data_IF_617306325456
#
_entry.id   IF_617306325456
#
_cell.length_a   1.000
_cell.length_b   1.000
_cell.length_c   1.000
_cell.angle_alpha   90.00
_cell.angle_beta   90.00
_cell.angle_gamma   90.00
#
_symmetry.space_group_name_H-M   'P 1'
#
loop_
_entity.id
_entity.type
_entity.pdbx_description
1 polymer ?
#
# COMPACT_ATOMS: atom_id res chain seq x y z
N UNK A 1 -21.23 -14.48 -0.66
CA UNK A 1 -19.89 -12.91 -0.64
C UNK A 1 -19.35 -12.84 1.11
N UNK A 2 -18.01 -12.20 1.47
CA UNK A 2 -17.33 -12.35 2.08
C UNK A 2 -17.73 -11.21 2.75
N UNK A 3 -17.92 -11.31 4.31
CA UNK A 3 -18.63 -10.20 5.24
C UNK A 3 -16.97 -9.62 6.08
N UNK A 4 -16.41 -10.61 5.48
CA UNK A 4 -15.12 -9.84 6.36
C UNK A 4 -14.14 -8.82 5.68
N UNK A 5 -14.75 -8.82 4.47
CA UNK A 5 -13.82 -8.14 3.28
C UNK A 5 -15.24 -6.72 3.40
N UNK A 6 -16.48 -6.67 3.57
CA UNK A 6 -17.10 -4.78 3.86
C UNK A 6 -17.41 -5.23 5.33
N UNK A 7 -16.17 -5.21 6.11
CA UNK A 7 -16.71 -5.00 7.70
C UNK A 7 -15.06 -4.59 8.02
N UNK A 8 -14.36 -3.67 7.44
CA UNK A 8 -12.97 -3.51 7.83
C UNK A 8 -12.91 -2.30 8.56
N UNK A 9 -11.30 -2.53 9.23
CA UNK A 9 -11.38 -1.71 10.67
C UNK A 9 -10.84 -0.41 9.76
N UNK A 10 -10.58 0.50 10.42
CA UNK A 10 -9.73 1.80 9.67
C UNK A 10 -8.30 1.71 9.69
N UNK A 11 -7.79 0.32 10.24
CA UNK A 11 -6.49 0.17 10.15
C UNK A 11 -5.92 -1.14 8.68
N UNK A 12 -7.24 -1.01 8.12
CA UNK A 12 -7.12 -2.21 6.97
C UNK A 12 -7.42 -1.72 6.36
N UNK A 13 -6.06 -2.34 4.95
CA UNK A 13 -6.78 -1.09 3.65
C UNK A 13 -7.61 -2.14 2.78
N UNK A 14 -8.79 -1.34 2.15
CA UNK A 14 -9.35 -2.34 1.24
C UNK A 14 -8.89 -2.85 0.16
N UNK A 15 -8.07 -2.37 -0.80
CA UNK A 15 -7.36 -2.56 -1.80
C UNK A 15 -6.05 -3.93 -1.49
N UNK A 16 -5.54 -3.86 -0.28
CA UNK A 16 -4.77 -5.11 -0.34
C UNK A 16 -5.40 -5.78 0.85
N UNK A 17 -6.57 -5.61 1.48
CA UNK A 17 -7.49 -6.72 1.83
C UNK A 17 -8.10 -7.59 0.48
N UNK A 18 -8.32 -6.91 -0.15
CA UNK A 18 -9.33 -7.45 -1.27
C UNK A 18 -8.06 -8.31 -2.33
N UNK A 19 -6.67 -7.71 -2.49
CA UNK A 19 -5.91 -8.43 -3.04
C UNK A 19 -5.39 -9.78 -2.74
N UNK A 20 -5.22 -9.96 -0.99
CA UNK A 20 -4.81 -10.88 -0.39
C UNK A 20 -6.24 -11.95 -0.43
N UNK A 21 -7.07 -11.86 -0.74
CA UNK A 21 -8.60 -12.54 -0.81
C UNK A 21 -8.18 -13.20 -2.46
N UNK A 22 -7.89 -12.22 -3.30
CA UNK A 22 -7.75 -12.70 -4.70
C UNK A 22 -6.96 -13.62 -4.99
N UNK A 23 -5.46 -13.70 -4.06
CA UNK A 23 -4.70 -14.58 -4.20
C UNK A 23 -4.68 -15.64 -3.62
N UNK A 24 -6.07 -16.39 -2.44
CA UNK A 24 -5.57 -17.25 -1.54
C UNK A 24 -7.48 -17.78 -2.54
N UNK A 25 -8.10 -17.38 -3.64
CA UNK A 25 -8.80 -18.04 -4.06
C UNK A 25 -9.13 -18.76 -4.86
N UNK A 26 -9.54 -19.87 -5.24
CA UNK A 26 -9.57 -21.13 -5.37
C UNK A 26 -9.18 -21.34 -6.96
N UNK A 27 -10.32 -20.07 -7.87
CA UNK A 27 -10.25 -19.53 -8.81
C UNK A 27 -8.43 -19.65 -9.39
N UNK A 28 -7.96 -19.02 -8.75
CA UNK A 28 -6.33 -19.62 -9.40
C UNK A 28 -5.60 -20.89 -9.77
N UNK A 29 -6.18 -21.77 -8.66
CA UNK A 29 -6.01 -23.02 -9.24
C UNK A 29 -6.59 -24.08 -10.03
N UNK A 30 -7.82 -23.52 -10.29
CA UNK A 30 -8.56 -24.42 -11.00
C UNK A 30 -8.63 -24.82 -12.37
N UNK A 31 -8.28 -23.65 -13.06
CA UNK A 31 -8.03 -23.36 -14.52
C UNK A 31 -8.81 -24.46 -15.79
N UNK A 32 -9.99 -24.20 -14.95
CA UNK A 32 -11.21 -24.81 -15.92
C UNK A 32 -12.24 -23.77 -16.89
N UNK A 33 -12.06 -22.26 -16.07
CA UNK A 33 -12.95 -21.81 -16.33
C UNK A 33 -12.39 -20.54 -17.10
N UNK A 34 -12.31 -19.49 -18.29
CA UNK A 34 -11.18 -18.81 -18.69
C UNK A 34 -11.90 -17.73 -17.83
N UNK A 35 -13.78 -16.99 -18.03
CA UNK A 35 -13.51 -15.93 -17.24
C UNK A 35 -13.13 -15.95 -15.69
N UNK A 36 -13.44 -17.19 -14.73
CA UNK A 36 -12.65 -17.95 -13.57
C UNK A 36 -11.52 -17.51 -13.39
N UNK A 37 -10.79 -17.96 -14.16
CA UNK A 37 -9.41 -17.91 -13.96
C UNK A 37 -8.32 -17.30 -14.45
N UNK A 38 -8.56 -16.55 -15.62
CA UNK A 38 -8.41 -15.44 -16.03
C UNK A 38 -8.22 -14.22 -15.89
N UNK A 39 -9.75 -14.20 -15.58
CA UNK A 39 -10.17 -12.63 -14.90
C UNK A 39 -9.93 -12.55 -13.18
N UNK A 40 -9.66 -13.99 -12.37
CA UNK A 40 -9.10 -13.71 -11.15
C UNK A 40 -7.40 -13.23 -11.34
N UNK A 41 -6.93 -13.88 -12.05
CA UNK A 41 -5.48 -13.57 -12.32
C UNK A 41 -5.31 -12.06 -12.93
N UNK A 42 -6.01 -11.39 -13.78
CA UNK A 42 -6.06 -10.09 -14.09
C UNK A 42 -6.46 -9.01 -13.08
N UNK A 43 -7.49 -9.72 -12.38
CA UNK A 43 -7.69 -8.53 -11.29
C UNK A 43 -7.10 -8.48 -10.16
N UNK A 44 -6.14 -9.76 -9.68
CA UNK A 44 -5.06 -10.20 -8.91
C UNK A 44 -3.85 -9.07 -9.68
N UNK A 45 -3.19 -9.12 -10.80
CA UNK A 45 -2.50 -8.41 -11.50
C UNK A 45 -2.74 -6.78 -11.51
N UNK A 46 -3.76 -6.40 -11.51
CA UNK A 46 -4.40 -5.04 -11.44
C UNK A 46 -4.38 -4.42 -10.36
N UNK A 47 -4.98 -5.24 -9.27
CA UNK A 47 -4.90 -4.69 -7.58
C UNK A 47 -3.59 -4.68 -7.11
N UNK A 48 -2.42 -5.47 -7.82
CA UNK A 48 -1.17 -5.32 -7.10
C UNK A 48 -0.43 -4.15 -7.56
N UNK A 49 -0.94 -3.71 -9.22
CA UNK A 49 -0.31 -2.42 -9.52
C UNK A 49 -0.95 -1.32 -9.01
N UNK A 50 -1.97 -1.91 -8.78
CA UNK A 50 -2.77 -0.69 -7.62
C UNK A 50 -1.72 0.10 -6.00
N UNK A 51 -1.46 -1.07 -5.59
CA UNK A 51 -1.00 -1.31 -4.07
C UNK A 51 0.53 -0.90 -4.19
N UNK A 52 1.16 -1.13 -5.55
CA UNK A 52 2.61 -0.39 -6.03
C UNK A 52 2.96 0.82 -6.82
N UNK A 53 1.55 1.69 -6.65
CA UNK A 53 1.12 3.08 -7.13
C UNK A 53 1.56 3.20 -9.24
N UNK A 54 1.47 1.94 -9.47
CA UNK A 54 1.67 1.55 -11.41
C UNK A 54 -0.13 2.26 -11.21
N UNK A 55 -0.65 2.04 -10.87
CA UNK A 55 -2.26 2.42 -10.77
C UNK A 55 -2.26 3.61 -12.64
N UNK A 56 -3.34 3.13 -13.40
CA UNK A 56 -3.63 4.07 -14.10
C UNK A 56 -5.34 4.80 -13.76
N UNK A 57 -5.41 5.83 -14.52
CA UNK A 57 -6.45 6.59 -13.92
C UNK A 57 -8.49 5.47 -14.84
N UNK A 58 -7.56 4.70 -15.62
CA UNK A 58 -8.78 3.67 -16.49
C UNK A 58 -8.91 2.42 -15.48
N UNK A 59 -8.11 2.07 -14.79
CA UNK A 59 -8.02 0.88 -14.15
C UNK A 59 -9.15 0.41 -13.21
N UNK A 60 -9.74 1.35 -12.58
CA UNK A 60 -11.36 1.07 -11.87
C UNK A 60 -12.54 1.20 -12.79
N UNK A 61 -12.61 1.57 -13.93
CA UNK A 61 -13.56 1.10 -14.83
C UNK A 61 -13.06 0.18 -15.61
N UNK A 62 -11.98 -0.33 -15.48
CA UNK A 62 -11.29 -1.87 -16.41
C UNK A 62 -11.91 -2.90 -15.44
N UNK A 63 -11.70 -2.61 -14.07
CA UNK A 63 -11.66 -3.82 -12.91
C UNK A 63 -13.66 -3.57 -12.66
N UNK A 64 -13.91 -2.96 -12.98
CA UNK A 64 -15.46 -2.73 -12.71
C UNK A 64 -16.16 -3.56 -13.69
N UNK A 65 -15.87 -3.52 -14.99
CA UNK A 65 -16.00 -4.24 -15.95
C UNK A 65 -15.67 -5.52 -16.31
N UNK A 66 -14.39 -5.99 -15.96
CA UNK A 66 -13.77 -6.88 -15.87
C UNK A 66 -15.13 -8.23 -14.70
N UNK A 67 -15.08 -7.46 -13.53
CA UNK A 67 -15.89 -8.38 -12.18
C UNK A 67 -17.24 -8.33 -12.92
N UNK A 68 -18.03 -7.62 -13.57
CA UNK A 68 -19.29 -7.55 -14.60
C UNK A 68 -19.34 -8.83 -15.42
N UNK A 69 -18.01 -8.78 -16.26
CA UNK A 69 -18.14 -10.25 -17.17
C UNK A 69 -17.82 -11.40 -16.28
N UNK A 70 -16.91 -11.46 -15.26
CA UNK A 70 -16.72 -12.41 -14.37
C UNK A 70 -17.71 -13.47 -14.07
N UNK A 71 -18.75 -12.07 -13.54
CA UNK A 71 -20.04 -12.12 -12.87
C UNK A 71 -21.19 -13.06 -14.07
N UNK A 72 -21.21 -12.81 -15.10
CA UNK A 72 -22.27 -13.16 -16.01
C UNK A 72 -21.71 -13.99 -17.16
N UNK A 73 -20.34 -14.43 -17.02
CA UNK A 73 -19.58 -15.32 -18.00
C UNK A 73 -19.23 -16.72 -17.64
N UNK A 74 -18.63 -16.85 -16.09
CA UNK A 74 -18.17 -17.30 -15.45
C UNK A 74 -18.83 -18.89 -14.95
N UNK A 75 -18.36 -20.01 -15.82
CA UNK A 75 -19.66 -21.44 -15.59
C UNK A 75 -19.00 -21.95 -14.18
N UNK A 76 -18.39 -21.18 -13.00
CA UNK A 76 -17.86 -21.83 -11.70
C UNK A 76 -18.63 -20.59 -10.51
N UNK A 77 -19.14 -21.69 -10.18
CA UNK A 77 -19.67 -20.37 -8.66
C UNK A 77 -19.07 -19.68 -8.47
N UNK A 78 -16.99 -20.18 -7.98
CA UNK A 78 -16.17 -19.55 -7.01
C UNK A 78 -16.28 -18.03 -7.90
N UNK A 79 -15.85 -18.23 -9.32
CA UNK A 79 -15.55 -17.11 -10.29
C UNK A 79 -16.73 -15.87 -10.29
N UNK A 80 -18.17 -16.18 -10.28
CA UNK A 80 -19.07 -15.83 -9.97
C UNK A 80 -19.32 -15.26 -8.68
N UNK A 81 -18.73 -15.76 -7.42
CA UNK A 81 -18.90 -15.42 -6.47
C UNK A 81 -17.37 -14.08 -5.95
N UNK A 82 -16.24 -14.51 -6.52
CA UNK A 82 -15.34 -13.78 -6.54
C UNK A 82 -15.68 -12.22 -7.05
N UNK A 83 -16.30 -12.49 -8.40
CA UNK A 83 -16.58 -11.02 -8.86
C UNK A 83 -17.88 -9.97 -8.34
N UNK A 84 -18.80 -10.82 -7.70
CA UNK A 84 -19.48 -10.31 -6.67
C UNK A 84 -19.13 -9.74 -5.60
N UNK A 85 -18.07 -10.64 -4.74
CA UNK A 85 -17.45 -10.04 -4.05
C UNK A 85 -16.77 -8.38 -3.79
N UNK A 86 -16.01 -8.43 -5.33
CA UNK A 86 -14.96 -7.68 -5.70
C UNK A 86 -15.68 -6.40 -6.07
N UNK A 87 -16.42 -6.73 -7.02
CA UNK A 87 -17.64 -5.12 -6.89
C UNK A 87 -18.24 -4.87 -5.78
N UNK A 88 -18.93 -5.81 -5.10
CA UNK A 88 -19.41 -4.61 -3.97
C UNK A 88 -18.66 -4.17 -3.02
N UNK A 89 -16.85 -4.52 -2.67
CA UNK A 89 -15.50 -3.89 -1.79
C UNK A 89 -16.00 -2.75 -2.88
N UNK A 90 -15.90 -2.55 -4.45
CA UNK A 90 -14.93 -1.54 -5.55
C UNK A 90 -16.56 -0.54 -4.39
N UNK A 91 -17.66 -0.95 -4.63
CA UNK A 91 -18.98 0.53 -4.43
C UNK A 91 -18.44 0.43 -2.76
N UNK A 92 -18.42 -0.02 -1.91
CA UNK A 92 -18.31 0.28 -0.67
C UNK A 92 -17.18 0.83 -0.21
N UNK A 93 -16.30 1.02 -0.74
CA UNK A 93 -14.88 1.40 -0.38
C UNK A 93 -14.39 2.43 -1.91
N UNK A 94 -14.94 2.89 -2.70
CA UNK A 94 -15.11 3.51 -3.66
C UNK A 94 -13.90 4.55 -3.67
N UNK A 95 -13.88 5.56 -2.52
CA UNK A 95 -13.16 6.51 -1.77
C UNK A 95 -11.47 5.77 -1.97
N UNK A 96 -11.50 5.05 -1.46
CA UNK A 96 -10.38 4.39 -0.86
C UNK A 96 -9.18 3.56 -2.32
N UNK A 97 -10.33 3.59 -2.90
CA UNK A 97 -9.83 3.34 -4.74
C UNK A 97 -9.63 4.40 -5.39
N UNK A 98 -10.25 5.19 -5.22
CA UNK A 98 -9.56 6.74 -5.61
C UNK A 98 -8.85 7.47 -5.60
N UNK A 99 -8.48 7.62 -3.73
CA UNK A 99 -7.14 7.58 -2.79
C UNK A 99 -6.27 6.92 -3.76
N UNK A 100 -6.08 5.40 -3.55
CA UNK A 100 -4.70 4.85 -4.51
C UNK A 100 -4.55 5.50 -6.16
N UNK A 101 -5.70 5.14 -6.58
CA UNK A 101 -5.68 5.49 -8.13
C UNK A 101 -5.01 6.88 -8.14
N UNK A 102 -5.77 8.06 -8.22
CA UNK A 102 -5.76 9.70 -8.26
C UNK A 102 -4.80 9.73 -7.49
N UNK A 103 -4.90 9.92 -6.12
CA UNK A 103 -4.08 10.46 -4.94
C UNK A 103 -2.94 9.52 -4.83
N UNK A 104 -2.44 8.75 -5.64
CA UNK A 104 -1.59 7.90 -5.15
C UNK A 104 -1.45 7.84 -3.42
N UNK A 105 -2.27 7.82 -2.34
CA UNK A 105 -2.20 7.82 -0.94
C UNK A 105 -2.81 6.43 -0.28
N UNK A 106 -2.57 5.77 0.55
CA UNK A 106 -3.51 5.21 1.33
C UNK A 106 -3.90 5.25 2.39
N UNK A 107 -4.94 5.47 2.60
CA UNK A 107 -5.49 6.14 4.30
C UNK A 107 -5.01 5.47 5.09
N UNK A 108 -5.30 4.17 5.15
CA UNK A 108 -4.98 2.64 6.62
C UNK A 108 -3.56 2.70 6.58
N UNK A 109 -2.52 3.82 5.29
CA UNK A 109 -1.41 3.44 5.89
C UNK A 109 -0.63 2.27 5.99
N UNK A 110 -0.68 1.11 5.65
CA UNK A 110 -0.49 -0.30 5.30
C UNK A 110 0.50 -0.51 3.90
N UNK A 111 0.08 -0.19 3.13
CA UNK A 111 0.47 -0.20 1.56
C UNK A 111 1.82 -0.06 1.57
N UNK A 112 3.04 -0.51 1.46
CA UNK A 112 4.79 -0.44 1.56
C UNK A 112 4.95 0.69 0.83
N UNK A 113 3.72 0.64 -0.18
CA UNK A 113 4.31 1.89 -1.75
C UNK A 113 4.03 2.83 -1.38
N UNK A 114 3.17 3.29 -0.23
CA UNK A 114 2.34 4.29 0.16
C UNK A 114 2.57 5.28 1.19
N UNK A 115 3.57 4.27 2.10
CA UNK A 115 3.98 5.12 3.02
C UNK A 115 5.39 5.69 3.11
N UNK A 116 5.88 6.67 3.87
CA UNK A 116 7.23 7.37 3.78
C UNK A 116 7.81 7.57 5.20
N UNK A 117 8.71 7.44 5.54
CA UNK A 117 9.81 7.48 6.79
C UNK A 117 9.58 8.60 6.88
N UNK A 118 9.90 9.97 8.16
CA UNK A 118 10.25 10.74 8.45
C UNK A 118 10.64 10.65 9.93
N UNK A 119 11.77 11.26 9.86
CA UNK A 119 12.77 11.91 11.71
C UNK A 119 11.75 12.81 11.93
N UNK A 120 11.27 12.79 13.59
CA UNK A 120 10.80 14.03 14.35
C UNK A 120 12.19 14.69 14.58
N UNK A 121 12.21 16.14 14.72
CA UNK A 121 13.24 16.79 14.55
C UNK A 121 13.41 16.78 16.61
N UNK A 122 12.15 16.76 17.32
CA UNK A 122 12.00 16.89 18.59
C UNK A 122 12.63 15.48 19.25
N UNK A 123 13.06 14.69 18.61
CA UNK A 123 13.39 13.49 19.44
C UNK A 123 14.47 12.95 18.62
N UNK A 124 14.79 13.41 17.53
CA UNK A 124 16.06 12.98 16.75
C UNK A 124 17.29 13.60 17.78
N UNK A 125 18.38 12.91 18.00
CA UNK A 125 19.77 12.95 19.02
C UNK A 125 20.74 13.17 18.00
N UNK A 126 20.80 12.75 16.79
CA UNK A 126 22.05 13.07 15.72
C UNK A 126 23.38 11.91 16.04
N UNK A 127 22.50 11.13 16.39
CA UNK A 127 23.86 9.77 16.95
C UNK A 127 24.40 9.39 15.65
N UNK A 128 23.27 8.78 14.55
CA UNK A 128 24.28 8.66 13.37
C UNK A 128 23.37 7.23 13.02
N UNK A 129 23.01 6.32 13.84
CA UNK A 129 22.96 4.77 13.70
C UNK A 129 21.98 4.12 12.35
N UNK A 130 20.65 5.27 12.27
CA UNK A 130 19.84 5.10 11.05
C UNK A 130 20.71 5.06 9.74
N UNK A 131 21.53 6.15 9.77
CA UNK A 131 22.66 6.15 8.77
C UNK A 131 23.48 5.19 8.35
N UNK A 132 23.69 4.92 9.41
CA UNK A 132 25.18 3.00 9.03
C UNK A 132 23.94 2.22 8.70
N UNK A 133 22.58 1.58 8.90
CA UNK A 133 21.68 0.72 8.99
C UNK A 133 21.02 1.18 7.03
N UNK A 134 20.88 2.25 6.54
CA UNK A 134 20.57 2.86 5.31
C UNK A 134 21.28 2.13 4.12
N UNK A 135 21.22 0.85 3.65
CA UNK A 135 22.06 0.07 2.63
C UNK A 135 21.85 0.95 1.50
N UNK A 136 20.55 2.32 1.07
CA UNK A 136 20.26 3.22 0.09
C UNK A 136 21.20 4.54 0.02
N UNK A 137 21.60 4.35 0.84
CA UNK A 137 22.21 6.01 1.66
C UNK A 137 21.30 7.13 1.35
N UNK A 138 19.91 6.88 1.57
CA UNK A 138 18.87 7.82 2.00
C UNK A 138 18.51 8.51 3.04
N UNK A 139 19.70 8.44 3.94
CA UNK A 139 19.48 9.00 4.80
C UNK A 139 20.73 10.90 5.26
N UNK A 140 20.74 11.76 5.02
CA UNK A 140 20.98 12.98 5.26
C UNK A 140 21.02 13.23 6.85
N UNK A 141 22.68 13.60 6.78
CA UNK A 141 23.09 13.93 8.02
C UNK A 141 24.26 13.92 8.79
N UNK A 142 24.64 14.21 9.91
CA UNK A 142 26.16 13.48 10.28
C UNK A 142 25.51 13.61 11.91
N UNK A 143 26.67 13.13 12.47
CA UNK A 143 26.74 13.24 14.07
C UNK A 143 25.72 14.61 14.73
N UNK A 144 25.36 14.65 15.60
CA UNK A 144 24.95 15.92 15.97
C UNK A 144 24.31 16.95 15.47
N UNK A 145 23.74 16.32 14.19
CA UNK A 145 22.49 16.86 13.82
C UNK A 145 21.17 16.05 13.22
N UNK A 146 20.35 16.69 13.72
CA UNK A 146 18.84 15.88 12.80
C UNK A 146 18.84 15.67 11.48
N UNK A 147 18.82 14.16 11.47
CA UNK A 147 18.88 13.65 10.34
C UNK A 147 17.74 13.88 9.30
N UNK A 148 17.77 13.96 8.19
CA UNK A 148 16.55 13.48 7.01
C UNK A 148 16.62 12.78 6.11
N UNK A 149 15.24 12.10 5.72
CA UNK A 149 15.53 10.86 5.17
C UNK A 149 14.51 11.43 3.22
N UNK A 150 16.02 11.46 2.54
CA UNK A 150 15.48 11.69 1.11
C UNK A 150 14.36 10.66 0.30
N UNK A 151 13.00 11.05 0.28
CA UNK A 151 12.20 10.39 -0.24
C UNK A 151 11.98 9.71 -1.26
N UNK A 152 13.18 10.56 -2.40
CA UNK A 152 13.55 9.71 -3.77
C UNK A 152 14.40 8.76 -3.84
N UNK A 153 15.55 8.47 -3.06
CA UNK A 153 16.04 7.52 -2.85
C UNK A 153 15.88 6.68 -1.61
N UNK A 154 14.81 6.74 -0.53
CA UNK A 154 14.24 6.08 -0.04
C UNK A 154 13.28 4.85 -0.57
N UNK A 155 13.62 3.56 -0.41
CA UNK A 155 13.20 2.06 -0.64
C UNK A 155 12.26 1.42 0.31
N UNK A 156 11.80 2.47 1.23
CA UNK A 156 11.03 2.13 2.07
C UNK A 156 11.25 0.38 2.75
N UNK A 157 12.21 0.04 3.20
CA UNK A 157 12.53 -0.87 4.04
C UNK A 157 12.21 -1.41 5.10
N UNK A 158 12.13 -0.15 5.49
CA UNK A 158 11.97 0.57 7.63
C UNK A 158 13.47 -0.12 8.37
N UNK A 159 14.46 -0.60 8.17
CA UNK A 159 15.96 -0.82 9.24
C UNK A 159 15.98 0.21 10.04
N UNK A 160 15.87 1.67 9.03
CA UNK A 160 16.46 2.76 9.79
C UNK A 160 14.95 2.67 11.32
N UNK A 161 14.11 2.05 11.39
CA UNK A 161 13.04 2.44 12.33
C UNK A 161 13.40 1.85 13.65
N UNK A 162 14.00 0.56 13.15
CA UNK A 162 14.82 -0.77 14.25
C UNK A 162 16.12 -0.31 14.86
N UNK A 163 16.97 0.45 14.25
CA UNK A 163 18.06 0.99 14.37
C UNK A 163 17.77 2.24 15.30
N UNK A 164 16.50 2.93 15.80
CA UNK A 164 16.25 3.93 16.27
C UNK A 164 15.86 3.96 17.45
N UNK A 165 16.62 3.90 18.94
CA UNK A 165 16.79 3.93 20.07
C UNK A 165 15.95 5.21 20.72
N UNK A 166 15.78 5.83 19.69
CA UNK A 166 14.77 7.14 20.21
C UNK A 166 13.53 6.80 19.55
N UNK A 167 13.47 6.14 18.86
CA UNK A 167 11.77 6.15 18.39
C UNK A 167 11.35 7.14 17.43
N UNK A 168 12.68 8.27 16.94
CA UNK A 168 12.29 9.08 16.24
C UNK A 168 11.85 9.58 14.96
N UNK A 169 12.03 7.94 14.44
CA UNK A 169 11.40 7.84 12.83
C UNK A 169 10.16 7.03 12.49
N UNK A 170 9.45 7.95 12.35
CA UNK A 170 8.29 7.44 12.24
C UNK A 170 7.55 7.14 10.70
N UNK A 171 6.69 6.37 10.47
CA UNK A 171 6.04 5.92 9.48
C UNK A 171 4.79 6.84 8.96
N UNK A 172 4.86 7.39 8.02
CA UNK A 172 3.55 8.18 7.34
C UNK A 172 2.63 8.13 6.26
N UNK A 173 1.53 7.63 6.59
CA UNK A 173 0.44 7.81 4.71
C UNK A 173 0.19 8.74 4.34
N UNK A 174 -1.24 9.51 4.06
CA UNK A 174 -1.42 10.44 3.48
C UNK A 174 -0.80 11.69 4.28
N UNK A 175 -1.17 11.76 5.55
CA UNK A 175 -0.79 13.23 6.52
C UNK A 175 0.44 12.72 6.66
N UNK A 176 1.77 13.51 6.64
CA UNK A 176 3.13 13.67 6.88
C UNK A 176 3.04 14.38 7.75
N UNK A 177 3.70 14.11 8.69
CA UNK A 177 4.71 15.07 10.06
C UNK A 177 5.42 16.50 9.38
N UNK A 178 5.72 17.33 10.50
CA UNK A 178 6.59 18.41 9.99
C UNK A 178 8.03 18.04 10.27
N UNK A 179 8.71 17.54 9.48
CA UNK A 179 10.43 17.68 9.64
C UNK A 179 10.91 18.16 8.63
N UNK A 180 12.42 18.73 9.27
CA UNK A 180 13.75 19.92 8.24
C UNK A 180 13.45 18.93 6.19
N UNK A 181 13.83 20.16 6.02
CA UNK A 181 14.11 19.65 4.61
C UNK A 181 15.50 19.25 4.32
N UNK A 182 16.41 19.96 5.37
CA UNK A 182 18.09 19.58 5.49
C UNK A 182 18.05 19.13 6.71
N UNK A 183 19.03 18.34 7.08
CA UNK A 183 19.62 18.62 8.53
C UNK A 183 20.17 19.34 8.94
N UNK A 184 19.90 19.50 10.08
CA UNK A 184 19.95 20.88 10.96
C UNK A 184 20.88 20.67 12.34
N UNK A 185 21.21 21.53 12.93
CA UNK A 185 22.30 21.20 14.40
C UNK A 185 21.22 20.70 15.62
N UNK A 186 21.16 19.93 16.19
CA UNK A 186 20.18 19.13 17.24
C UNK A 186 20.62 20.56 18.52
N UNK A 187 19.46 20.54 19.09
CA UNK A 187 19.95 21.57 19.97
C UNK A 187 20.06 21.10 21.54
N UNK A 188 20.28 20.42 21.56
CA UNK A 188 20.69 19.54 22.69
C UNK A 188 22.57 19.45 22.97
#
# INVERSE_FOLDING_TARGET
MNEKLLNLSDKQCPVDELLKYVKGHKCLDCGKCVFGYEGAAQLELTLNDITLKKSRSTDMAQLTKLCRLMETQSICEEGIELAKTALAVFEQYADDFAGHIAKKSCKAGVCKKFVTYHILADMCVGCGDCIDECDDDAILGKKKFIHVIDQDECTQCGKCVEACDEEAIVMAGAIKPRCPAKPIPCKR
#
